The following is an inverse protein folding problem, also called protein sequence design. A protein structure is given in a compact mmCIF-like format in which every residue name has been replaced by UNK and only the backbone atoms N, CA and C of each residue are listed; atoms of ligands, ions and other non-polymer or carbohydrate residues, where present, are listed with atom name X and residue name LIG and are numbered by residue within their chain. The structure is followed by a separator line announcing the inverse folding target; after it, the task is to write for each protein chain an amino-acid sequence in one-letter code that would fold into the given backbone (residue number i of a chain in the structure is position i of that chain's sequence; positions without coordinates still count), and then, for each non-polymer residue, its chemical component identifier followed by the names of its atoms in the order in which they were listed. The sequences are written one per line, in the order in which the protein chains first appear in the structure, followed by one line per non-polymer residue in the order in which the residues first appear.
data_IF_932388751655
#
_entry.id   IF_932388751655
#
_cell.length_a   1.000
_cell.length_b   1.000
_cell.length_c   1.000
_cell.angle_alpha   90.00
_cell.angle_beta   90.00
_cell.angle_gamma   90.00
#
_symmetry.space_group_name_H-M   'P 1'
#
loop_
_entity.id
_entity.type
_entity.pdbx_description
1 polymer ?
#
# COMPACT_ATOMS: atom_id res chain seq x y z
N UNK A 1 -9.81 -12.66 -3.58
CA UNK A 1 -9.92 -14.07 -2.13
C UNK A 1 -8.34 -12.97 -1.70
N UNK A 2 -8.64 -12.00 -0.77
CA UNK A 2 -6.69 -11.50 -0.83
C UNK A 2 -6.88 -10.83 0.62
N UNK A 3 -7.95 -10.86 1.29
CA UNK A 3 -8.65 -10.07 2.57
C UNK A 3 -7.51 -10.43 3.73
N UNK A 4 -7.20 -11.81 3.87
CA UNK A 4 -6.76 -12.72 4.92
C UNK A 4 -5.67 -12.33 5.59
N UNK A 5 -4.95 -11.68 4.09
CA UNK A 5 -3.57 -11.68 4.19
C UNK A 5 -3.08 -10.06 4.92
N UNK A 6 -3.62 -9.42 4.94
CA UNK A 6 -4.21 -7.94 4.92
C UNK A 6 -3.72 -7.76 6.54
N UNK A 7 -5.16 -8.42 6.98
CA UNK A 7 -5.57 -8.61 8.54
C UNK A 7 -4.29 -9.19 9.32
N UNK A 8 -3.55 -10.23 8.92
CA UNK A 8 -2.49 -10.40 9.44
C UNK A 8 -1.50 -9.56 10.09
N UNK A 9 -1.53 -8.90 8.76
CA UNK A 9 -0.35 -7.59 8.56
C UNK A 9 -0.23 -6.56 9.13
N UNK A 10 -1.91 -6.12 9.37
CA UNK A 10 -2.43 -4.62 10.44
C UNK A 10 -2.18 -5.05 12.14
N UNK A 11 -2.42 -6.75 12.30
CA UNK A 11 -1.99 -7.56 13.26
C UNK A 11 -0.52 -7.35 13.62
N UNK A 12 0.18 -7.95 13.37
CA UNK A 12 1.28 -7.74 13.75
C UNK A 12 1.84 -6.26 13.96
N UNK A 13 1.64 -5.27 12.89
CA UNK A 13 1.86 -4.25 12.95
C UNK A 13 1.55 -3.35 14.92
N UNK A 14 0.14 -3.46 15.08
CA UNK A 14 -0.35 -3.27 16.17
C UNK A 14 0.01 -3.84 17.41
N UNK A 15 0.29 -5.52 17.00
CA UNK A 15 0.84 -5.60 18.67
C UNK A 15 2.62 -5.21 18.72
N UNK A 16 2.99 -5.08 17.75
CA UNK A 16 4.36 -4.54 17.77
C UNK A 16 4.51 -3.19 17.73
N UNK A 17 3.99 -2.37 17.93
CA UNK A 17 3.28 -1.17 18.43
C UNK A 17 2.88 -0.71 20.00
N UNK A 18 2.02 -1.64 20.17
CA UNK A 18 1.42 -1.89 21.78
C UNK A 18 2.96 -2.56 22.81
N UNK A 19 3.57 -3.13 21.85
CA UNK A 19 4.73 -3.87 22.83
C UNK A 19 5.55 -2.08 23.03
N UNK A 20 6.33 -1.99 21.87
CA UNK A 20 7.10 -0.78 22.16
C UNK A 20 6.46 0.66 22.84
N UNK A 21 5.31 0.55 22.73
CA UNK A 21 4.62 2.20 23.82
C UNK A 21 4.39 1.30 24.72
N UNK A 22 3.39 0.39 25.23
CA UNK A 22 3.53 -0.51 26.67
C UNK A 22 5.19 -0.64 26.98
N UNK A 23 6.19 -1.27 26.84
CA UNK A 23 7.28 -1.72 27.57
C UNK A 23 7.97 0.07 27.49
N UNK A 24 7.78 1.22 26.71
CA UNK A 24 8.16 2.39 27.38
C UNK A 24 7.32 2.72 28.55
N UNK A 25 6.25 2.79 28.73
CA UNK A 25 5.36 3.45 29.43
C UNK A 25 5.06 2.81 30.30
N UNK A 26 5.04 1.47 30.50
CA UNK A 26 5.38 0.23 32.09
C UNK A 26 6.55 0.78 32.24
N UNK A 27 7.83 0.71 32.15
CA UNK A 27 8.78 1.14 32.44
C UNK A 27 9.18 2.15 33.10
N UNK A 28 8.29 3.47 32.55
CA UNK A 28 8.07 4.66 33.11
C UNK A 28 6.87 4.82 34.51
N UNK A 29 5.96 4.01 34.24
CA UNK A 29 5.10 3.91 35.66
C UNK A 29 5.52 3.11 36.46
N UNK A 30 6.69 2.59 36.62
CA UNK A 30 7.48 1.66 37.43
C UNK A 30 7.95 3.19 38.54
N UNK A 31 8.53 3.79 38.12
CA UNK A 31 9.11 5.14 38.93
C UNK A 31 7.88 5.44 39.58
N UNK A 32 6.32 5.67 39.07
CA UNK A 32 5.98 6.27 40.42
C UNK A 32 5.56 5.22 41.53
N UNK A 33 5.24 3.77 41.15
CA UNK A 33 5.55 2.84 42.34
C UNK A 33 6.11 2.69 43.29
N UNK A 34 7.55 3.06 42.58
CA UNK A 34 8.59 2.30 43.80
C UNK A 34 9.09 3.69 44.62
N UNK A 35 8.15 3.86 45.22
CA UNK A 35 8.30 4.22 46.75
C UNK A 35 9.41 3.91 47.28
N UNK A 36 9.95 2.31 47.21
CA UNK A 36 11.01 2.25 48.67
C UNK A 36 11.74 1.26 47.99
N UNK A 37 12.41 1.62 46.32
CA UNK A 37 13.00 0.77 45.53
C UNK A 37 14.58 0.98 45.28
N UNK A 38 15.10 0.65 45.11
CA UNK A 38 16.89 1.08 45.30
C UNK A 38 17.20 1.93 43.82
N UNK A 39 17.80 3.05 44.35
CA UNK A 39 17.85 4.01 43.02
C UNK A 39 18.48 3.23 41.57
N UNK A 40 19.11 2.21 41.74
CA UNK A 40 19.67 0.93 40.99
C UNK A 40 18.58 0.41 40.28
N UNK A 41 18.32 -0.56 41.04
CA UNK A 41 16.72 -0.79 40.51
C UNK A 41 15.87 -0.13 39.81
N UNK A 42 15.55 0.97 40.16
CA UNK A 42 14.58 2.11 38.84
C UNK A 42 15.06 2.21 37.86
N UNK A 43 16.68 2.60 37.99
CA UNK A 43 17.86 2.95 36.74
C UNK A 43 17.65 1.83 35.85
N UNK A 44 17.76 0.66 36.25
CA UNK A 44 17.74 -0.74 35.52
C UNK A 44 16.45 -0.71 34.79
N UNK A 45 15.02 -0.28 35.29
CA UNK A 45 14.38 -0.92 34.57
C UNK A 45 13.34 0.40 33.50
N UNK A 46 14.16 1.89 34.31
CA UNK A 46 14.20 3.04 33.22
C UNK A 46 15.24 2.72 31.76
N UNK A 47 15.86 2.23 31.69
CA UNK A 47 17.37 1.71 30.97
C UNK A 47 16.73 0.47 30.06
N UNK A 48 17.04 -0.52 30.40
CA UNK A 48 16.45 -1.90 29.71
C UNK A 48 15.48 -2.41 29.56
N UNK A 49 13.83 -1.54 30.36
CA UNK A 49 12.69 -2.47 29.41
C UNK A 49 12.82 -1.55 28.14
N UNK A 50 13.15 -0.26 28.63
CA UNK A 50 12.39 0.50 26.80
C UNK A 50 13.39 -0.17 25.97
N UNK A 51 14.84 -0.46 26.07
CA UNK A 51 15.49 -0.92 25.44
C UNK A 51 14.82 -2.24 24.84
N UNK A 52 14.77 -3.05 26.11
CA UNK A 52 14.10 -4.72 25.00
C UNK A 52 12.89 -4.64 24.55
N UNK A 53 11.98 -3.88 25.05
CA UNK A 53 10.79 -3.75 24.41
C UNK A 53 10.86 -3.37 23.04
N UNK A 54 11.40 -2.18 22.54
CA UNK A 54 11.99 -1.89 21.49
C UNK A 54 12.71 -2.74 20.33
N UNK A 55 13.73 -3.52 21.16
CA UNK A 55 13.66 -4.81 19.92
C UNK A 55 13.10 -5.59 19.81
N UNK A 56 12.16 -5.92 20.74
CA UNK A 56 11.33 -7.19 20.95
C UNK A 56 9.96 -6.63 19.79
N UNK A 57 9.71 -4.96 20.01
CA UNK A 57 8.53 -4.44 18.78
C UNK A 57 8.73 -4.33 17.57
N UNK A 58 10.30 -4.36 17.67
CA UNK A 58 11.17 -4.01 15.50
C UNK A 58 11.05 -5.54 15.19
N UNK A 59 11.13 -6.30 16.03
CA UNK A 59 11.67 -7.87 15.28
C UNK A 59 9.96 -8.46 15.00
N UNK A 60 9.16 -7.90 16.02
CA UNK A 60 7.55 -8.59 15.80
C UNK A 60 6.92 -7.22 14.46
N UNK A 61 7.79 -6.27 14.40
CA UNK A 61 6.82 -5.95 12.96
C UNK A 61 8.04 -6.28 11.81
N UNK A 62 9.29 -6.02 11.92
CA UNK A 62 10.33 -7.20 10.97
C UNK A 62 9.77 -8.24 10.31
N UNK A 63 9.38 -8.93 11.68
CA UNK A 63 8.62 -10.61 10.87
C UNK A 63 7.59 -10.69 10.71
N UNK A 64 6.60 -9.56 10.82
CA UNK A 64 5.08 -9.39 10.22
C UNK A 64 5.24 -8.99 8.52
N UNK A 65 6.45 -7.95 8.66
CA UNK A 65 6.82 -7.14 6.91
C UNK A 65 7.51 -8.32 5.77
N UNK A 66 8.12 -9.53 6.59
CA UNK A 66 8.50 -10.26 5.91
C UNK A 66 8.37 -10.45 4.77
N UNK A 67 7.36 -10.60 4.13
CA UNK A 67 6.55 -11.12 3.13
C UNK A 67 6.58 -10.09 2.16
N UNK A 68 6.71 -8.60 2.48
CA UNK A 68 6.21 -7.23 1.45
C UNK A 68 7.75 -6.74 1.15
N UNK A 69 8.44 -7.49 1.35
CA UNK A 69 10.42 -6.80 1.23
C UNK A 69 10.71 -7.24 -0.24
N UNK A 70 10.07 -6.22 -0.91
CA UNK A 70 11.11 -6.67 -2.29
C UNK A 70 12.48 -5.24 -2.16
N UNK A 71 13.24 -6.49 -2.12
CA UNK A 71 14.93 -5.90 -2.01
C UNK A 71 15.34 -4.65 -1.42
N UNK A 72 16.18 -4.88 -0.23
CA UNK A 72 16.86 -3.67 0.48
C UNK A 72 17.41 -2.74 0.10
N UNK A 73 17.22 -2.27 -0.67
CA UNK A 73 17.40 -1.20 -1.41
C UNK A 73 17.72 0.76 -0.37
N UNK A 74 18.68 0.62 0.28
CA UNK A 74 18.91 2.35 0.13
C UNK A 74 17.82 3.26 0.54
N UNK A 75 17.38 3.38 1.98
CA UNK A 75 16.29 4.36 2.15
C UNK A 75 16.48 4.49 3.87
N UNK A 76 17.97 4.93 4.60
CA UNK A 76 17.67 5.50 6.31
C UNK A 76 17.01 6.70 6.09
N UNK A 77 16.16 7.36 4.67
CA UNK A 77 15.74 8.70 5.37
C UNK A 77 14.23 9.07 4.80
N UNK A 78 12.98 8.14 4.63
CA UNK A 78 11.89 8.07 4.43
C UNK A 78 10.95 7.88 5.70
N UNK A 79 11.07 9.17 6.31
CA UNK A 79 9.14 9.55 7.37
C UNK A 79 8.25 9.09 6.45
N UNK A 80 7.64 8.28 7.50
CA UNK A 80 5.95 8.49 7.41
C UNK A 80 5.55 8.71 5.79
N UNK A 81 5.39 7.81 5.16
CA UNK A 81 4.52 7.85 4.07
C UNK A 81 3.27 6.48 4.08
N UNK A 82 2.09 6.66 4.36
CA UNK A 82 1.12 5.69 4.20
C UNK A 82 1.52 5.59 2.90
N UNK A 83 1.70 3.89 2.61
CA UNK A 83 1.55 3.58 1.56
C UNK A 83 -0.38 3.86 1.39
N UNK A 84 -0.51 4.42 0.78
CA UNK A 84 -1.58 4.61 -0.03
C UNK A 84 -1.45 3.63 -1.32
N UNK A 85 -1.69 2.57 -1.16
CA UNK A 85 -2.26 1.61 -2.42
C UNK A 85 -2.10 2.75 -3.52
N UNK A 86 -1.17 2.65 -4.18
CA UNK A 86 -1.80 2.69 -5.63
C UNK A 86 -2.23 2.06 -6.57
N UNK A 87 -4.06 1.76 -6.25
CA UNK A 87 -4.09 1.41 -7.44
C UNK A 87 -3.45 1.55 -8.37
N UNK A 88 -2.31 0.94 -8.90
CA UNK A 88 -2.06 1.07 -10.52
C UNK A 88 -3.23 1.77 -11.27
N UNK A 89 -3.41 2.72 -11.70
CA UNK A 89 -4.86 3.85 -12.16
C UNK A 89 -4.22 2.65 -13.81
N UNK A 90 -4.61 1.63 -13.75
CA UNK A 90 -4.43 1.18 -15.57
C UNK A 90 -5.41 2.78 -16.58
N UNK A 91 -4.20 3.39 -17.27
CA UNK A 91 -4.96 4.40 -17.95
C UNK A 91 -4.83 3.63 -19.52
N UNK A 92 -6.48 3.45 -19.21
CA UNK A 92 -6.95 2.97 -20.13
C UNK A 92 -7.20 3.74 -21.56
N UNK A 93 -6.38 3.02 -22.55
CA UNK A 93 -5.99 4.17 -23.51
C UNK A 93 -7.40 3.14 -24.78
N UNK A 94 -8.78 3.85 -24.66
CA UNK A 94 -9.69 3.31 -25.43
C UNK A 94 -9.25 3.98 -27.17
N UNK A 95 -8.75 2.98 -27.65
CA UNK A 95 -8.24 2.72 -29.30
C UNK A 95 -9.72 2.69 -29.81
N UNK A 96 -9.74 3.19 -30.89
CA UNK A 96 -11.12 2.92 -32.12
C UNK A 96 -10.59 1.12 -32.25
N UNK A 97 -11.84 0.52 -32.61
CA UNK A 97 -12.00 -0.85 -33.78
C UNK A 97 -11.20 -0.87 -35.31
N UNK A 98 -10.23 -1.91 -35.02
CA UNK A 98 -9.50 -2.02 -36.52
C UNK A 98 -10.41 -1.87 -37.41
N UNK A 99 -12.03 -2.40 -37.23
CA UNK A 99 -12.52 -3.15 -38.28
C UNK A 99 -14.13 -2.84 -38.03
N UNK A 100 -14.87 -1.85 -39.31
CA UNK A 100 -16.32 -1.50 -39.21
C UNK A 100 -16.82 -3.12 -38.66
N UNK A 101 -17.84 -3.16 -38.06
CA UNK A 101 -18.82 -4.25 -38.17
C UNK A 101 -19.92 -4.51 -39.23
N UNK A 102 -20.50 -3.30 -39.68
CA UNK A 102 -21.53 -2.83 -40.64
C UNK A 102 -20.59 -3.62 -42.09
N UNK A 103 -19.71 -2.70 -42.49
CA UNK A 103 -19.18 -2.20 -43.36
C UNK A 103 -17.65 -3.66 -43.90
N UNK A 104 -16.75 -3.93 -42.58
CA UNK A 104 -15.90 -4.80 -42.66
C UNK A 104 -14.51 -3.91 -43.18
N UNK A 105 -14.84 -2.33 -43.43
CA UNK A 105 -13.64 -1.49 -43.77
C UNK A 105 -13.10 -0.96 -42.66
N UNK A 106 -11.50 -0.98 -42.69
CA UNK A 106 -10.20 -0.99 -42.05
C UNK A 106 -10.29 0.80 -41.01
N UNK A 107 -10.87 0.44 -40.20
CA UNK A 107 -10.39 1.84 -38.74
C UNK A 107 -9.54 2.27 -38.87
N UNK A 108 -8.58 3.43 -39.34
CA UNK A 108 -7.71 3.60 -38.63
C UNK A 108 -7.92 4.76 -37.95
N UNK A 109 -7.32 5.17 -36.54
CA UNK A 109 -7.36 6.26 -35.48
C UNK A 109 -7.39 7.92 -36.21
N UNK A 110 -6.42 7.75 -37.53
CA UNK A 110 -6.14 9.28 -38.25
C UNK A 110 -7.51 9.55 -38.83
N UNK A 111 -8.58 8.81 -39.45
CA UNK A 111 -9.54 8.99 -40.13
C UNK A 111 -11.21 8.66 -39.36
N UNK A 112 -11.14 8.55 -38.42
CA UNK A 112 -12.34 8.43 -38.00
C UNK A 112 -13.07 9.67 -37.07
N UNK A 113 -14.00 10.14 -37.12
CA UNK A 113 -14.84 11.31 -36.87
C UNK A 113 -15.19 10.87 -35.42
N UNK A 114 -14.94 11.33 -34.18
CA UNK A 114 -15.16 11.20 -32.87
C UNK A 114 -16.61 11.45 -32.83
N UNK A 115 -17.57 11.01 -32.36
CA UNK A 115 -18.97 11.33 -31.98
C UNK A 115 -19.38 11.49 -30.73
N UNK A 116 -18.70 11.42 -29.97
CA UNK A 116 -18.62 10.97 -28.34
C UNK A 116 -17.47 10.76 -28.27
N UNK A 117 -17.45 10.70 -26.83
CA UNK A 117 -16.19 10.42 -25.40
C UNK A 117 -15.88 8.73 -25.64
N UNK A 118 -16.74 7.90 -26.02
CA UNK A 118 -16.99 6.61 -26.29
C UNK A 118 -17.18 5.97 -27.34
N UNK A 119 -17.61 6.96 -28.34
CA UNK A 119 -18.44 6.28 -29.57
C UNK A 119 -17.71 7.07 -30.98
N UNK A 120 -17.64 6.53 -31.96
CA UNK A 120 -16.61 6.34 -32.95
C UNK A 120 -17.65 6.27 -34.06
N UNK A 121 -17.70 7.32 -35.05
CA UNK A 121 -18.35 6.75 -36.35
C UNK A 121 -17.46 6.56 -38.01
N UNK A 122 -17.73 5.31 -38.57
CA UNK A 122 -17.62 5.13 -39.10
C UNK A 122 -17.32 6.04 -40.96
N UNK A 123 -16.38 6.25 -41.17
CA UNK A 123 -16.88 7.36 -42.24
C UNK A 123 -17.04 6.74 -43.91
N UNK A 124 -16.66 5.09 -43.92
CA UNK A 124 -17.82 4.47 -45.12
C UNK A 124 -18.50 4.29 -45.12
N UNK A 125 -19.29 3.87 -43.90
CA UNK A 125 -21.24 3.71 -43.65
C UNK A 125 -22.01 4.42 -42.62
N UNK A 126 -21.21 5.56 -42.24
CA UNK A 126 -21.77 6.46 -41.17
C UNK A 126 -22.16 5.78 -40.15
N UNK A 127 -22.51 4.74 -40.05
CA UNK A 127 -22.31 3.64 -38.55
C UNK A 127 -21.81 4.57 -37.53
N UNK A 128 -22.04 4.23 -36.31
CA UNK A 128 -21.61 4.52 -35.43
C UNK A 128 -20.94 2.85 -34.23
N UNK A 129 -20.04 3.47 -33.47
CA UNK A 129 -19.71 2.02 -32.95
C UNK A 129 -18.76 2.30 -31.75
N UNK A 130 -19.01 2.27 -30.42
CA UNK A 130 -18.41 1.92 -29.82
C UNK A 130 -17.21 1.25 -29.37
N UNK A 131 -16.01 2.32 -28.45
CA UNK A 131 -14.32 1.83 -28.21
C UNK A 131 -14.66 0.74 -27.73
N UNK A 132 -13.13 -0.01 -28.43
CA UNK A 132 -13.09 -1.15 -27.88
C UNK A 132 -12.13 -1.01 -26.57
N UNK A 133 -12.18 -1.15 -25.58
CA UNK A 133 -11.22 -1.40 -24.35
C UNK A 133 -10.13 -2.23 -24.32
N UNK A 134 -8.84 -1.80 -24.97
CA UNK A 134 -7.23 -2.90 -24.93
C UNK A 134 -6.51 -2.19 -23.68
N UNK A 135 -6.35 -3.52 -23.35
CA UNK A 135 -5.22 -3.48 -21.88
C UNK A 135 -3.59 -3.07 -22.52
N UNK A 136 -3.12 -1.96 -22.04
CA UNK A 136 -2.08 -1.59 -22.19
C UNK A 136 -0.93 -2.03 -20.85
#
# INVERSE_FOLDING_TARGET
MSDDSSGKRCGFMIVGLIVMVGGFFGGFMQFFRAGDLDVGTILFYVMVVPMISFLVGAGIIVYGMKDSIPQPGMGLFTSASPRRTETRERSYVHEPPSFCKDCGASLSAESIEWVGPLTVKCPYCGASHPTEKREV
#
